data_IF_635223923062
#
_entry.id   IF_635223923062
#
_cell.length_a   1.000
_cell.length_b   1.000
_cell.length_c   1.000
_cell.angle_alpha   90.00
_cell.angle_beta   90.00
_cell.angle_gamma   90.00
#
_symmetry.space_group_name_H-M   'P 1'
#
loop_
_entity.id
_entity.type
_entity.pdbx_description
1 polymer ?
#
# COMPACT_ATOMS: atom_id res chain seq x y z
N UNK A 1 -9.97 -10.59 7.96
CA UNK A 1 -10.87 -8.90 7.51
C UNK A 1 -11.84 -10.11 6.80
N UNK A 2 -12.30 -11.14 6.58
CA UNK A 2 -13.52 -11.78 5.98
C UNK A 2 -14.39 -12.18 6.85
N UNK A 3 -13.73 -12.08 8.46
CA UNK A 3 -14.89 -12.44 9.41
C UNK A 3 -15.75 -11.17 9.45
N UNK A 4 -16.05 -10.41 8.65
CA UNK A 4 -16.56 -8.87 9.26
C UNK A 4 -17.44 -8.80 7.85
N UNK A 5 -18.86 -9.61 7.96
CA UNK A 5 -19.83 -9.55 6.91
C UNK A 5 -19.68 -8.06 5.63
N UNK A 6 -19.94 -7.19 6.17
CA UNK A 6 -19.64 -5.54 5.58
C UNK A 6 -18.21 -5.62 4.59
N UNK A 7 -17.30 -6.22 4.82
CA UNK A 7 -15.97 -6.27 4.13
C UNK A 7 -16.32 -7.00 3.38
N UNK A 8 -16.82 -8.13 3.60
CA UNK A 8 -17.02 -10.06 2.98
C UNK A 8 -17.91 -9.32 1.62
N UNK A 9 -18.99 -9.08 1.63
CA UNK A 9 -19.42 -8.52 1.29
C UNK A 9 -19.53 -7.68 -0.17
N UNK A 10 -18.59 -6.19 0.00
CA UNK A 10 -18.44 -5.73 -0.24
C UNK A 10 -17.20 -5.86 -1.75
N UNK A 11 -16.27 -7.29 -1.36
CA UNK A 11 -15.30 -7.53 -1.97
C UNK A 11 -16.13 -8.93 -2.91
N UNK A 12 -17.03 -9.71 -2.08
CA UNK A 12 -17.66 -10.50 -3.11
C UNK A 12 -18.82 -9.42 -4.16
N UNK A 13 -18.78 -8.39 -4.02
CA UNK A 13 -18.93 -7.44 -4.97
C UNK A 13 -18.51 -6.70 -6.12
N UNK A 14 -17.27 -7.20 -6.23
CA UNK A 14 -16.41 -6.63 -6.92
C UNK A 14 -16.43 -7.45 -8.28
N UNK A 15 -16.52 -6.38 -9.44
CA UNK A 15 -16.80 -7.00 -10.47
C UNK A 15 -15.58 -6.06 -11.85
N UNK A 16 -15.58 -6.69 -12.88
CA UNK A 16 -14.94 -5.70 -14.05
C UNK A 16 -15.31 -4.15 -14.21
N UNK A 17 -16.06 -3.75 -14.09
CA UNK A 17 -17.46 -2.61 -13.78
C UNK A 17 -17.02 -2.00 -12.75
N UNK A 18 -16.40 -2.51 -11.33
CA UNK A 18 -16.12 -1.74 -10.12
C UNK A 18 -15.35 -0.68 -10.33
N UNK A 19 -15.46 0.52 -9.76
CA UNK A 19 -14.96 1.75 -9.64
C UNK A 19 -13.93 2.11 -8.95
N UNK A 20 -12.73 3.15 -9.27
CA UNK A 20 -11.82 3.10 -8.63
C UNK A 20 -11.96 3.79 -6.93
N UNK A 21 -13.32 3.98 -6.90
CA UNK A 21 -13.79 4.65 -5.79
C UNK A 21 -13.84 3.28 -4.64
N UNK A 22 -15.11 2.50 -5.33
CA UNK A 22 -15.40 1.22 -4.66
C UNK A 22 -13.78 0.58 -4.19
N UNK A 23 -13.35 0.33 -5.44
CA UNK A 23 -11.70 -1.01 -4.62
C UNK A 23 -11.30 0.24 -3.52
N UNK A 24 -10.91 1.92 -3.77
CA UNK A 24 -10.20 2.57 -2.46
C UNK A 24 -11.01 2.37 -1.32
N UNK A 25 -12.77 2.67 -1.38
CA UNK A 25 -13.31 2.23 -0.23
C UNK A 25 -13.32 0.91 0.55
N UNK A 26 -13.28 -0.20 -0.31
CA UNK A 26 -13.04 -1.45 0.30
C UNK A 26 -11.40 -2.02 1.05
N UNK A 27 -10.40 -0.93 0.32
CA UNK A 27 -9.36 -1.21 0.95
C UNK A 27 -9.01 -0.33 2.14
N UNK A 28 -9.37 0.88 2.07
CA UNK A 28 -9.80 1.53 3.25
C UNK A 28 -10.44 0.76 4.20
N UNK A 29 -11.74 0.10 4.05
CA UNK A 29 -12.49 -0.41 5.49
C UNK A 29 -11.37 -1.49 5.97
N UNK A 30 -10.38 -2.09 5.06
CA UNK A 30 -9.62 -3.69 5.43
C UNK A 30 -8.37 -2.91 6.26
N UNK A 31 -8.28 -1.81 5.96
CA UNK A 31 -6.76 -1.15 6.50
C UNK A 31 -6.92 -0.79 8.19
N UNK A 32 -8.17 0.08 7.92
CA UNK A 32 -8.61 0.57 9.06
C UNK A 32 -8.82 -0.49 10.13
N UNK A 33 -9.48 -1.48 9.43
CA UNK A 33 -9.54 -2.67 10.52
C UNK A 33 -8.52 -3.22 11.05
N UNK A 34 -8.09 -3.43 10.44
CA UNK A 34 -6.50 -4.39 10.58
C UNK A 34 -5.72 -3.23 11.30
N UNK A 35 -5.31 -2.23 11.05
CA UNK A 35 -4.41 -0.87 11.77
C UNK A 35 -5.50 -0.09 12.50
N UNK A 36 -5.70 -0.21 13.59
CA UNK A 36 -6.71 0.07 14.45
C UNK A 36 -6.33 1.62 14.90
N UNK A 37 -6.74 2.75 14.38
CA UNK A 37 -6.62 4.24 15.01
C UNK A 37 -6.24 4.36 16.75
N UNK A 38 -7.17 3.78 17.30
CA UNK A 38 -7.27 3.27 18.85
C UNK A 38 -5.54 2.79 19.30
N UNK A 39 -5.17 2.18 18.45
CA UNK A 39 -3.28 1.68 18.43
C UNK A 39 -2.25 2.66 17.74
N UNK A 40 -2.85 3.52 17.58
CA UNK A 40 -2.16 5.30 17.06
C UNK A 40 -1.76 4.58 15.41
N UNK A 41 -2.53 3.72 15.21
CA UNK A 41 -2.17 4.03 13.55
C UNK A 41 -2.83 4.34 12.90
N UNK A 42 -2.86 4.64 11.19
CA UNK A 42 -3.62 5.78 10.31
C UNK A 42 -3.16 5.12 8.97
N UNK A 43 -4.38 4.44 8.14
CA UNK A 43 -4.13 5.22 6.46
C UNK A 43 -4.15 6.04 6.10
N UNK A 44 -3.78 6.28 5.03
CA UNK A 44 -4.55 7.97 4.38
C UNK A 44 -4.37 7.43 2.76
N UNK A 45 -5.11 8.08 2.28
CA UNK A 45 -5.05 7.59 0.61
C UNK A 45 -5.01 8.96 0.11
N UNK A 46 -4.35 8.32 -1.52
CA UNK A 46 -3.56 9.31 -1.88
C UNK A 46 -2.51 10.15 -1.31
N UNK A 47 -1.06 9.18 -0.89
CA UNK A 47 -0.28 10.20 -0.46
C UNK A 47 0.79 10.31 -1.95
N UNK A 48 0.77 11.59 -2.09
CA UNK A 48 1.55 11.70 -2.85
C UNK A 48 3.48 12.06 -2.70
N UNK A 49 3.88 10.83 -3.24
CA UNK A 49 5.31 10.91 -2.84
C UNK A 49 5.99 12.23 -4.36
N UNK A 50 7.04 12.37 -3.66
CA UNK A 50 7.80 13.01 -3.93
C UNK A 50 9.45 12.32 -4.45
N UNK A 51 9.68 12.19 -5.47
CA UNK A 51 10.85 11.75 -6.82
C UNK A 51 11.76 12.98 -6.73
N UNK A 52 13.17 12.82 -6.14
CA UNK A 52 14.39 13.73 -6.87
C UNK A 52 14.09 13.55 -8.34
N UNK A 53 14.06 14.79 -8.88
CA UNK A 53 14.00 15.41 -10.14
C UNK A 53 12.35 15.55 -10.18
N UNK A 54 11.63 15.69 -9.78
CA UNK A 54 10.00 16.39 -9.80
C UNK A 54 9.24 15.41 -10.56
N UNK A 55 9.43 13.66 -10.37
CA UNK A 55 8.47 13.11 -11.08
C UNK A 55 7.33 13.12 -9.79
N UNK A 56 5.79 12.85 -9.77
CA UNK A 56 5.10 12.93 -8.95
C UNK A 56 4.77 11.84 -9.04
N UNK A 57 4.25 10.82 -7.72
CA UNK A 57 3.58 9.99 -7.91
C UNK A 57 2.46 9.63 -6.22
N UNK A 58 1.15 9.24 -6.76
CA UNK A 58 0.45 8.85 -5.90
C UNK A 58 0.37 7.28 -5.55
N UNK A 59 0.68 6.91 -4.24
CA UNK A 59 0.64 5.84 -3.74
C UNK A 59 -0.86 6.35 -3.68
N UNK A 60 -1.61 4.74 -3.33
CA UNK A 60 -2.91 4.48 -3.15
C UNK A 60 -3.36 4.73 -1.84
N UNK A 61 -2.40 3.98 -0.98
CA UNK A 61 -2.80 4.08 0.55
C UNK A 61 -1.21 3.94 0.71
N UNK A 62 -0.86 4.41 2.31
CA UNK A 62 0.03 4.65 2.87
C UNK A 62 -0.02 4.09 4.34
N UNK A 63 -0.13 3.30 5.13
CA UNK A 63 -0.27 3.32 6.70
C UNK A 63 0.85 3.55 7.15
N UNK A 64 0.37 4.17 8.35
CA UNK A 64 2.00 4.59 9.45
C UNK A 64 1.56 4.56 10.53
N UNK A 65 2.09 4.35 11.82
CA UNK A 65 1.85 4.52 13.75
C UNK A 65 2.74 5.62 14.02
N UNK A 66 1.78 6.14 14.95
CA UNK A 66 2.15 7.29 15.45
C UNK A 66 2.98 6.75 16.57
N UNK A 67 4.63 6.97 17.11
CA UNK A 67 5.68 6.01 17.60
C UNK A 67 5.87 8.20 18.82
N UNK A 68 5.52 8.48 19.71
CA UNK A 68 5.47 9.40 19.93
C UNK A 68 4.65 10.56 19.27
N UNK A 69 5.52 11.82 18.90
CA UNK A 69 4.84 13.21 18.08
C UNK A 69 5.56 12.13 16.47
N UNK A 70 6.30 11.13 16.18
CA UNK A 70 6.79 10.74 14.81
C UNK A 70 5.98 9.42 14.34
N UNK A 71 5.66 10.09 13.06
CA UNK A 71 5.10 9.43 11.86
C UNK A 71 5.89 8.16 11.55
N UNK A 72 5.83 6.99 11.83
CA UNK A 72 6.78 6.63 11.23
C UNK A 72 5.83 5.20 10.20
N UNK A 73 5.98 5.76 8.79
CA UNK A 73 5.65 5.23 7.43
C UNK A 73 6.11 3.55 7.94
N UNK A 74 5.78 2.57 7.46
CA UNK A 74 5.71 1.39 7.29
C UNK A 74 5.33 0.17 6.16
N UNK A 75 4.01 0.85 5.68
CA UNK A 75 3.26 -0.28 4.88
C UNK A 75 2.57 0.89 3.60
N UNK A 76 2.85 0.65 2.36
CA UNK A 76 2.37 1.22 1.28
C UNK A 76 1.74 0.34 0.43
N UNK A 77 0.15 0.71 0.18
CA UNK A 77 -0.49 -0.60 -0.92
C UNK A 77 -0.77 0.04 -1.78
N UNK A 78 -1.36 -0.14 -2.98
CA UNK A 78 -1.58 -0.04 -4.37
C UNK A 78 -2.25 -0.85 -5.31
N UNK A 79 -3.06 -0.52 -5.10
CA UNK A 79 -4.24 -1.26 -6.31
C UNK A 79 -3.83 -1.26 -7.86
N UNK A 80 -4.15 -1.80 -8.58
CA UNK A 80 -4.56 -2.12 -10.15
C UNK A 80 -5.50 -2.45 -10.44
N UNK A 81 -6.34 -1.94 -11.80
CA UNK A 81 -7.61 -2.76 -12.56
C UNK A 81 -7.20 -4.10 -13.13
N UNK A 82 -8.20 -4.83 -12.77
CA UNK A 82 -7.75 -6.31 -13.45
C UNK A 82 -8.19 -6.21 -14.71
N UNK A 83 -6.31 -6.90 -15.18
CA UNK A 83 -5.93 -6.48 -16.95
C UNK A 83 -5.45 -8.23 -17.11
N UNK A 84 -5.90 -8.82 -18.05
CA UNK A 84 -4.95 -10.06 -18.63
C UNK A 84 -3.40 -10.03 -18.58
N UNK A 85 -2.83 -10.88 -17.71
CA UNK A 85 -1.42 -11.28 -18.08
C UNK A 85 -0.62 -10.71 -16.96
N UNK A 86 0.39 -11.12 -16.57
CA UNK A 86 1.50 -11.00 -15.48
C UNK A 86 1.91 -9.50 -15.49
N UNK A 87 1.94 -9.21 -16.95
CA UNK A 87 2.62 -8.40 -17.22
C UNK A 87 2.46 -7.14 -15.93
N UNK A 88 0.62 -6.58 -15.35
CA UNK A 88 0.54 -5.82 -14.95
C UNK A 88 1.03 -5.79 -12.98
N UNK A 89 1.10 -7.48 -12.95
CA UNK A 89 1.80 -7.57 -11.53
C UNK A 89 3.47 -6.86 -11.66
N UNK A 90 4.36 -7.32 -12.79
CA UNK A 90 5.06 -6.74 -12.71
C UNK A 90 5.54 -5.51 -12.63
N UNK A 91 4.67 -4.77 -13.45
CA UNK A 91 4.41 -3.16 -13.85
C UNK A 91 4.05 -2.72 -12.34
N UNK A 92 2.85 -3.32 -11.55
CA UNK A 92 2.81 -3.06 -10.33
C UNK A 92 3.85 -3.13 -8.99
N UNK A 93 4.29 -4.46 -9.42
CA UNK A 93 5.67 -4.47 -8.33
C UNK A 93 6.85 -3.40 -8.45
N UNK A 94 7.28 -2.89 -9.76
CA UNK A 94 8.20 -2.22 -10.28
C UNK A 94 7.85 -0.68 -9.64
N UNK A 95 6.41 -0.22 -9.56
CA UNK A 95 6.33 0.82 -9.08
C UNK A 95 5.98 0.96 -7.63
N UNK A 96 5.27 -0.02 -6.82
CA UNK A 96 5.30 0.14 -5.90
C UNK A 96 7.09 0.29 -4.88
N UNK A 97 8.02 -0.56 -5.50
CA UNK A 97 9.47 -0.91 -5.37
C UNK A 97 10.26 0.96 -5.55
N UNK A 98 9.39 1.22 -6.21
CA UNK A 98 10.03 2.74 -6.55
C UNK A 98 9.38 3.76 -5.57
N UNK A 99 8.22 3.51 -5.05
CA UNK A 99 7.71 4.13 -3.93
C UNK A 99 8.25 4.04 -2.38
N UNK A 100 8.27 2.79 -2.51
CA UNK A 100 8.84 2.26 -1.12
C UNK A 100 10.46 2.85 -1.12
N UNK A 101 11.20 2.58 -2.23
CA UNK A 101 13.08 3.48 -2.10
C UNK A 101 12.49 4.69 -1.71
N UNK A 102 11.51 5.64 -2.74
CA UNK A 102 11.46 7.13 -2.51
C UNK A 102 11.62 7.36 -1.20
N UNK A 103 10.48 6.82 -0.28
CA UNK A 103 10.07 6.97 1.19
C UNK A 103 10.96 6.24 1.83
N UNK A 104 12.11 5.71 1.92
CA UNK A 104 13.00 4.66 2.64
C UNK A 104 14.02 4.48 2.37
N UNK A 105 14.40 4.77 0.81
CA UNK A 105 15.84 4.43 0.71
C UNK A 105 17.08 5.41 1.59
N UNK A 106 16.32 6.63 1.59
CA UNK A 106 17.62 7.07 2.32
C UNK A 106 17.96 6.93 3.38
N UNK A 107 17.06 6.28 4.44
CA UNK A 107 17.56 5.72 6.06
C UNK A 107 18.81 5.18 6.56
N UNK A 108 19.14 5.71 7.32
CA UNK A 108 20.67 4.56 7.78
C UNK A 108 19.88 3.15 8.07
N UNK A 109 21.09 2.45 7.33
CA UNK A 109 20.72 1.16 7.54
C UNK A 109 20.51 0.22 8.62
N UNK A 110 21.20 1.12 10.10
CA UNK A 110 21.01 0.13 11.09
C UNK A 110 20.08 0.49 12.14
N UNK A 111 18.53 1.25 11.91
CA UNK A 111 17.67 1.58 12.15
C UNK A 111 16.83 1.65 11.43
N UNK A 112 16.21 0.39 10.56
CA UNK A 112 15.61 0.77 9.77
C UNK A 112 14.46 -0.20 9.70
N UNK A 113 13.32 0.42 10.74
CA UNK A 113 12.08 -0.26 10.59
C UNK A 113 11.39 -1.34 9.41
N UNK A 114 11.38 -3.05 9.50
CA UNK A 114 10.75 -3.33 8.18
C UNK A 114 9.45 -2.73 7.77
N UNK A 115 9.56 -2.33 6.55
CA UNK A 115 8.44 -1.50 5.47
C UNK A 115 8.45 -2.84 4.67
N UNK A 116 7.04 -2.51 4.36
CA UNK A 116 5.92 -3.75 3.37
C UNK A 116 5.39 -2.93 2.24
N UNK A 117 4.80 -3.95 1.23
CA UNK A 117 4.06 -3.64 0.29
C UNK A 117 2.95 -4.09 -0.01
N UNK A 118 2.05 -3.92 -0.14
CA UNK A 118 0.98 -4.60 -0.97
C UNK A 118 0.59 -3.92 -2.12
N UNK A 119 0.37 -5.34 -3.53
CA UNK A 119 0.09 -5.26 -4.30
C UNK A 119 -1.20 -5.74 -4.75
N UNK A 120 -2.35 -4.91 -5.26
CA UNK A 120 -3.38 -5.31 -5.39
C UNK A 120 -4.02 -5.72 -7.00
N UNK A 121 -4.69 -6.18 -7.43
CA UNK A 121 -5.16 -6.69 -9.26
C UNK A 121 -6.31 -7.30 -8.98
N UNK A 122 -7.44 -6.50 -9.10
CA UNK A 122 -8.98 -7.25 -8.58
C UNK A 122 -9.39 -7.62 -7.61
N UNK A 123 -9.55 -8.97 -7.16
CA UNK A 123 -9.70 -9.44 -6.21
C UNK A 123 -8.25 -10.40 -5.11
N UNK A 124 -7.15 -10.34 -6.28
CA UNK A 124 -6.21 -10.59 -5.64
C UNK A 124 -5.09 -10.00 -5.41
N UNK A 125 -4.26 -10.39 -4.56
CA UNK A 125 -2.94 -9.46 -3.63
C UNK A 125 -1.83 -10.53 -3.33
N UNK A 126 -0.69 -9.62 -3.74
CA UNK A 126 0.70 -10.10 -3.28
C UNK A 126 0.96 -9.06 -2.00
N UNK A 127 2.08 -9.64 -0.97
CA UNK A 127 2.58 -8.74 -0.33
C UNK A 127 4.18 -9.39 -0.04
N UNK A 128 4.62 -7.79 -0.02
CA UNK A 128 6.09 -8.13 -0.03
C UNK A 128 6.81 -7.68 1.06
N UNK A 129 7.87 -7.68 1.70
CA UNK A 129 8.84 -7.35 2.34
C UNK A 129 10.18 -6.38 1.54
N UNK A 130 10.12 -4.86 1.99
CA UNK A 130 11.13 -3.84 1.16
C UNK A 130 12.41 -4.61 2.19
N UNK A 131 13.28 -4.47 1.14
CA UNK A 131 14.75 -4.92 0.95
C UNK A 131 15.21 -3.62 0.40
N UNK A 132 16.13 -2.86 0.61
CA UNK A 132 17.01 -1.91 -0.18
C UNK A 132 18.40 -2.94 0.19
N UNK A 133 18.28 -4.19 -0.43
CA UNK A 133 19.50 -4.05 -0.77
C UNK A 133 20.66 -3.80 -1.80
N UNK A 134 20.87 -2.27 -1.33
CA UNK A 134 22.13 -1.97 -2.08
C UNK A 134 23.33 -2.77 -1.10
N UNK A 135 23.70 -4.00 -2.12
CA UNK A 135 25.00 -4.57 -2.02
C UNK A 135 25.91 -3.25 -1.93
N UNK A 136 26.84 -3.01 -0.78
CA UNK A 136 27.94 -2.52 -1.08
C UNK A 136 28.89 -3.46 -1.60
#
# INVERSE_FOLDING_TARGET
>A
YLNIPSIASEIRAIRCRTTEGDISGIWNAILNWVFDPVNGYITRPQAMHRAPRGRKGFSDFHTFQYIGTNRQYFLITEWKKPTPGDAIWEEGRRQLGRYLSMQHGTRPANARPRVYGILAVGQYVRFFIYSDNRKM
#
